data_IF_467349970308
#
_entry.id   IF_467349970308
#
_cell.length_a   1.000
_cell.length_b   1.000
_cell.length_c   1.000
_cell.angle_alpha   90.00
_cell.angle_beta   90.00
_cell.angle_gamma   90.00
#
_symmetry.space_group_name_H-M   'P 1'
#
loop_
_entity.id
_entity.type
_entity.pdbx_description
1 polymer ?
#
# COMPACT_ATOMS: atom_id res chain seq x y z
N UNK A 1 4.90 -10.85 -4.28
CA UNK A 1 4.22 -9.44 -4.67
C UNK A 1 5.39 -8.28 -3.89
N UNK A 2 6.39 -7.20 -4.91
CA UNK A 2 7.61 -6.95 -4.36
C UNK A 2 7.70 -6.52 -3.08
N UNK A 3 9.14 -6.86 -2.20
CA UNK A 3 8.86 -6.64 -0.48
C UNK A 3 8.09 -7.37 0.16
N UNK A 4 7.07 -7.35 0.25
CA UNK A 4 6.01 -7.76 0.99
C UNK A 4 6.14 -9.85 1.45
N UNK A 5 6.28 -9.62 2.42
CA UNK A 5 6.67 -10.87 2.78
C UNK A 5 6.03 -11.47 3.89
N UNK A 6 5.03 -10.91 4.83
CA UNK A 6 4.37 -11.32 5.93
C UNK A 6 3.10 -10.19 5.99
N UNK A 7 2.25 -10.82 5.96
CA UNK A 7 0.90 -9.39 6.59
C UNK A 7 0.34 -9.82 8.03
N UNK A 8 0.21 -9.46 9.10
CA UNK A 8 -0.40 -10.15 9.97
C UNK A 8 -1.15 -8.78 10.88
N UNK A 9 -2.37 -9.05 11.06
CA UNK A 9 -3.29 -8.87 11.94
C UNK A 9 -3.55 -9.46 13.32
N UNK A 10 -3.70 -8.46 14.54
CA UNK A 10 -3.57 -9.62 15.58
C UNK A 10 -4.39 -8.37 16.96
N UNK A 11 -4.97 -9.12 18.04
CA UNK A 11 -5.64 -8.78 18.42
C UNK A 11 -5.27 -9.50 20.00
N UNK A 12 -4.74 -9.06 21.61
CA UNK A 12 -4.09 -8.82 22.13
C UNK A 12 -4.51 -8.53 23.49
N UNK A 13 -4.24 -9.19 24.18
CA UNK A 13 -5.01 -9.09 25.57
C UNK A 13 -3.70 -8.98 26.59
N UNK A 14 -3.15 -7.85 27.49
CA UNK A 14 -1.86 -8.45 28.72
C UNK A 14 -0.39 -8.81 27.77
N UNK A 15 0.03 -9.12 26.53
CA UNK A 15 0.32 -9.40 25.85
C UNK A 15 2.11 -8.65 26.34
N UNK A 16 2.95 -9.88 26.46
CA UNK A 16 4.82 -9.24 26.59
C UNK A 16 5.54 -10.06 25.23
N UNK A 17 6.18 -9.69 24.89
CA UNK A 17 7.32 -9.81 23.77
C UNK A 17 8.65 -9.84 24.40
N UNK A 18 9.25 -11.20 24.70
CA UNK A 18 10.21 -11.10 25.06
C UNK A 18 11.30 -10.45 24.19
N UNK A 19 12.83 -10.21 24.38
CA UNK A 19 13.74 -9.16 23.21
C UNK A 19 14.00 -10.66 22.39
N UNK A 20 13.74 -10.09 21.11
CA UNK A 20 13.83 -10.96 19.66
C UNK A 20 14.29 -10.03 18.45
N UNK A 21 14.43 -10.84 17.47
CA UNK A 21 14.55 -9.83 16.39
C UNK A 21 14.31 -10.50 15.39
N UNK A 22 13.79 -9.81 14.04
CA UNK A 22 13.32 -10.10 13.11
C UNK A 22 14.11 -9.67 11.43
N UNK A 23 14.44 -10.34 10.81
CA UNK A 23 15.11 -10.18 9.58
C UNK A 23 14.41 -8.89 8.22
N UNK A 24 13.06 -9.00 8.85
CA UNK A 24 12.43 -8.07 7.63
C UNK A 24 12.39 -6.71 8.70
N UNK A 25 12.05 -5.42 7.72
CA UNK A 25 11.50 -4.68 8.23
C UNK A 25 10.20 -4.48 8.61
N UNK A 26 9.96 -4.17 9.98
CA UNK A 26 8.39 -4.18 10.57
C UNK A 26 8.07 -2.55 10.20
N UNK A 27 6.84 -2.54 9.40
CA UNK A 27 5.83 -1.83 9.75
C UNK A 27 4.86 -1.66 10.89
N UNK A 28 4.57 -0.93 11.53
CA UNK A 28 3.36 -1.08 12.97
C UNK A 28 2.94 -0.19 13.14
N UNK A 29 1.49 -0.90 12.64
CA UNK A 29 0.17 0.29 13.06
C UNK A 29 -0.35 -0.31 13.75
N UNK A 30 -0.68 0.38 15.32
CA UNK A 30 -1.60 0.36 16.03
C UNK A 30 -3.16 0.84 16.06
N UNK A 31 -4.48 -0.46 15.69
CA UNK A 31 -5.36 0.37 15.42
C UNK A 31 -6.42 0.89 16.98
N UNK A 32 -5.87 0.03 17.96
CA UNK A 32 -6.34 0.54 19.49
C UNK A 32 -5.39 -0.46 20.38
N UNK A 33 -5.49 1.16 21.49
CA UNK A 33 -4.19 1.29 22.53
C UNK A 33 -3.02 1.14 22.36
N UNK A 34 -1.75 0.50 22.98
CA UNK A 34 -0.73 1.18 23.10
C UNK A 34 0.23 -0.15 22.88
N UNK A 35 1.49 -0.03 22.50
CA UNK A 35 2.33 -0.98 22.54
C UNK A 35 3.49 -0.16 22.86
N UNK A 36 4.20 -0.30 24.13
CA UNK A 36 5.50 0.21 24.41
C UNK A 36 6.61 -0.71 24.30
N UNK A 37 7.36 -0.21 23.62
CA UNK A 37 8.77 -1.39 23.31
C UNK A 37 10.74 -0.63 22.87
N UNK A 38 11.73 -1.09 23.45
CA UNK A 38 12.42 -0.62 23.01
C UNK A 38 13.22 -1.01 21.97
N UNK A 39 13.80 0.06 21.18
CA UNK A 39 14.42 0.20 19.92
C UNK A 39 16.25 0.52 20.69
N UNK A 40 17.32 -0.07 20.53
CA UNK A 40 18.63 1.05 20.88
C UNK A 40 18.84 0.34 21.91
N UNK A 41 18.82 1.37 23.03
CA UNK A 41 18.62 2.14 24.34
C UNK A 41 17.38 2.85 24.67
N UNK A 42 16.45 3.21 23.83
CA UNK A 42 15.61 3.98 24.00
C UNK A 42 14.01 3.19 23.96
N UNK A 43 13.48 3.62 25.32
CA UNK A 43 11.98 3.28 25.00
C UNK A 43 10.91 3.93 24.27
N UNK A 44 10.42 3.27 23.54
CA UNK A 44 9.08 4.41 22.40
C UNK A 44 8.13 3.67 22.81
N UNK A 45 7.23 4.15 21.99
CA UNK A 45 5.41 3.86 22.34
C UNK A 45 4.91 4.02 21.05
N UNK A 46 3.99 3.01 20.66
CA UNK A 46 3.38 2.77 19.50
C UNK A 46 2.24 2.93 19.91
N UNK A 47 1.86 4.20 18.75
CA UNK A 47 0.23 4.52 19.29
C UNK A 47 -1.06 4.51 18.32
N UNK A 48 -2.03 4.82 18.24
CA UNK A 48 -2.88 4.90 16.78
C UNK A 48 -2.73 6.28 16.25
N UNK A 49 -2.82 6.11 14.80
CA UNK A 49 -2.68 7.78 14.11
C UNK A 49 -1.39 7.57 13.60
N UNK A 50 -0.47 7.03 14.17
CA UNK A 50 1.19 6.75 13.75
C UNK A 50 1.57 5.62 13.30
N UNK A 51 2.82 5.15 12.41
CA UNK A 51 3.58 4.58 11.83
C UNK A 51 4.47 3.83 13.13
N UNK A 52 5.14 2.78 13.32
CA UNK A 52 6.31 2.25 13.89
C UNK A 52 6.90 1.48 13.20
N UNK A 53 7.99 2.17 12.95
CA UNK A 53 9.29 1.53 11.59
C UNK A 53 10.41 0.85 12.50
N UNK A 54 10.45 -0.47 12.12
CA UNK A 54 11.29 -1.29 13.05
C UNK A 54 12.33 -2.04 12.24
N UNK A 55 13.75 -1.65 12.21
CA UNK A 55 14.71 -2.21 11.04
C UNK A 55 15.17 -3.17 11.55
N UNK A 56 14.91 -4.25 10.34
CA UNK A 56 16.09 -5.47 10.40
C UNK A 56 17.25 -5.85 11.48
N UNK A 57 17.54 -6.78 12.09
CA UNK A 57 18.39 -7.29 13.07
C UNK A 57 18.71 -6.78 14.30
N UNK A 58 17.67 -5.63 14.37
CA UNK A 58 17.59 -5.11 15.91
C UNK A 58 16.91 -5.72 17.10
N UNK A 59 17.44 -5.81 17.84
CA UNK A 59 16.90 -6.56 19.39
C UNK A 59 16.13 -5.70 19.49
N UNK A 60 14.56 -5.80 20.04
CA UNK A 60 13.57 -5.55 21.01
C UNK A 60 12.57 -6.01 21.74
N UNK A 61 12.19 -5.47 22.93
CA UNK A 61 11.69 -6.11 23.75
C UNK A 61 10.17 -5.15 23.15
N UNK A 62 9.28 -5.67 23.80
CA UNK A 62 8.29 -4.63 23.63
C UNK A 62 6.39 -5.54 24.60
N UNK A 63 6.16 -4.76 25.24
CA UNK A 63 4.67 -4.70 26.35
C UNK A 63 3.47 -4.14 25.62
N UNK A 64 2.48 -5.00 25.10
CA UNK A 64 1.57 -4.48 25.35
C UNK A 64 0.26 -4.14 26.39
N UNK A 65 -0.65 -2.94 26.40
CA UNK A 65 -1.62 -2.50 27.34
C UNK A 65 -2.19 -3.33 27.43
N UNK A 66 -3.14 -3.41 28.29
CA UNK A 66 -4.34 -4.19 28.56
C UNK A 66 -5.04 -4.60 27.52
N UNK A 67 -5.01 -4.57 26.67
CA UNK A 67 -5.80 -4.87 25.15
C UNK A 67 -5.23 -3.99 24.40
N UNK A 68 -4.50 -4.24 22.86
CA UNK A 68 -4.34 -3.84 22.31
C UNK A 68 -4.40 -4.34 20.74
N UNK A 69 -4.82 -3.73 19.24
CA UNK A 69 -5.36 -4.46 18.36
C UNK A 69 -3.97 -3.94 17.20
N UNK A 70 -3.23 -4.90 16.59
CA UNK A 70 -2.38 -3.90 15.66
C UNK A 70 -2.36 -4.80 13.97
N UNK A 71 -2.00 -3.74 13.05
CA UNK A 71 -1.54 -4.68 11.72
C UNK A 71 -0.05 -4.49 11.64
N UNK A 72 0.28 -5.72 11.07
CA UNK A 72 1.67 -5.20 10.78
C UNK A 72 2.34 -5.77 9.70
N UNK A 73 3.24 -4.72 8.30
CA UNK A 73 3.75 -5.04 7.66
C UNK A 73 5.15 -5.62 7.47
N UNK A 74 5.78 -7.04 7.40
CA UNK A 74 6.93 -7.54 7.16
C UNK A 74 7.57 -7.29 5.58
N UNK A 75 8.34 -6.36 5.72
CA UNK A 75 9.26 -6.04 4.73
C UNK A 75 10.53 -6.58 4.16
N UNK A 76 11.06 -7.19 3.01
CA UNK A 76 12.21 -7.67 3.11
C UNK A 76 13.57 -7.01 3.45
N UNK A 77 14.77 -7.38 3.46
CA UNK A 77 15.29 -6.46 4.44
C UNK A 77 15.66 -5.53 2.81
N UNK A 78 15.66 -5.57 1.91
CA UNK A 78 16.02 -4.88 0.32
C UNK A 78 14.84 -3.86 -0.14
N UNK A 79 13.71 -3.61 0.95
CA UNK A 79 12.95 -2.51 1.00
C UNK A 79 13.69 -1.62 1.03
N UNK A 80 14.70 -1.26 2.38
CA UNK A 80 15.41 0.15 1.80
C UNK A 80 16.56 -0.38 1.95
N UNK A 81 17.47 0.78 1.89
CA UNK A 81 18.98 0.68 1.65
C UNK A 81 19.40 0.47 3.31
N UNK A 82 20.46 -0.22 3.28
CA UNK A 82 21.21 -0.85 4.97
C UNK A 82 21.59 0.38 5.78
N UNK A 83 21.99 1.75 5.01
CA UNK A 83 22.43 2.76 5.78
C UNK A 83 20.57 3.49 6.60
N UNK A 84 19.30 2.93 5.81
CA UNK A 84 18.28 3.25 6.82
C UNK A 84 18.34 3.10 7.82
N UNK A 85 18.72 1.35 8.38
CA UNK A 85 18.28 1.32 9.87
C UNK A 85 18.84 1.82 10.52
N UNK A 86 19.74 2.42 10.91
CA UNK A 86 20.33 3.77 11.86
C UNK A 86 19.65 5.01 11.86
N UNK A 87 18.85 5.33 10.91
CA UNK A 87 17.83 6.11 10.97
C UNK A 87 16.77 5.90 11.33
N UNK A 88 16.28 4.77 11.17
CA UNK A 88 14.90 4.24 11.86
C UNK A 88 15.05 3.98 13.39
N UNK A 89 16.18 3.50 14.00
CA UNK A 89 16.33 3.63 15.22
C UNK A 89 16.26 4.88 16.17
N UNK A 90 17.00 5.80 15.50
CA UNK A 90 16.83 7.14 15.72
C UNK A 90 15.54 8.00 15.76
N UNK A 91 14.70 7.50 14.97
CA UNK A 91 12.83 8.01 14.33
C UNK A 91 12.47 6.84 13.76
N UNK A 92 11.73 6.31 14.80
CA UNK A 92 11.13 5.04 14.61
C UNK A 92 9.75 5.30 14.11
N UNK A 93 8.70 6.72 14.39
CA UNK A 93 7.73 6.81 14.43
C UNK A 93 7.51 8.20 13.54
N UNK A 94 6.30 7.84 12.70
CA UNK A 94 6.05 8.31 11.70
C UNK A 94 4.48 8.94 11.97
N UNK A 95 4.34 10.17 12.16
CA UNK A 95 2.88 10.65 12.52
C UNK A 95 2.51 11.64 11.26
N UNK A 96 2.34 11.16 10.29
CA UNK A 96 1.70 11.61 8.70
C UNK A 96 0.52 10.86 8.10
N UNK A 97 -0.61 11.99 8.57
CA UNK A 97 -2.20 10.75 8.05
C UNK A 97 -1.84 10.36 6.34
N UNK A 98 -1.36 11.06 5.96
CA UNK A 98 -1.20 10.16 4.17
C UNK A 98 -0.36 9.04 4.13
N UNK A 99 0.37 8.71 5.19
CA UNK A 99 1.49 7.52 5.44
C UNK A 99 0.75 6.61 6.35
N UNK A 100 -0.23 6.91 7.40
CA UNK A 100 -1.18 6.05 7.91
C UNK A 100 -2.37 5.60 7.22
N UNK A 101 -2.99 6.67 6.60
CA UNK A 101 -3.79 6.39 5.23
C UNK A 101 -3.65 4.98 3.92
N UNK A 102 -2.22 5.29 4.09
CA UNK A 102 -1.14 4.48 2.71
C UNK A 102 -1.46 2.93 3.57
N UNK A 103 -0.86 3.10 4.55
CA UNK A 103 -0.58 1.41 4.96
C UNK A 103 -2.09 0.80 4.93
N UNK A 104 -2.98 2.23 5.62
CA UNK A 104 -4.43 1.24 5.69
C UNK A 104 -4.86 0.66 4.65
N UNK A 105 -4.71 1.32 3.16
CA UNK A 105 -4.97 1.08 1.92
C UNK A 105 -3.94 -0.30 1.61
N UNK A 106 -2.98 -0.22 2.21
CA UNK A 106 -1.92 -1.66 1.73
C UNK A 106 -2.91 -2.89 2.52
N UNK A 107 -2.98 -2.88 3.58
CA UNK A 107 -3.84 -4.02 4.49
C UNK A 107 -4.95 -4.08 3.39
N UNK A 108 -5.98 -3.48 3.31
CA UNK A 108 -7.19 -3.27 2.69
C UNK A 108 -7.35 -4.35 1.13
N UNK A 109 -5.93 -3.38 0.30
CA UNK A 109 -5.77 -4.00 -0.59
C UNK A 109 -4.95 -5.41 -0.90
N UNK A 110 -4.21 -6.04 0.34
CA UNK A 110 -3.70 -7.10 0.49
C UNK A 110 -4.59 -8.32 0.92
N UNK A 111 -5.84 -8.31 1.84
CA UNK A 111 -7.15 -8.92 1.98
C UNK A 111 -7.92 -9.07 0.94
N UNK A 112 -7.31 -9.08 -0.08
CA UNK A 112 -8.31 -9.13 -1.56
C UNK A 112 -7.23 -9.52 -2.47
N UNK A 113 -7.57 -10.94 -3.17
CA UNK A 113 -6.77 -11.26 -4.07
C UNK A 113 -6.61 -10.40 -5.83
N UNK A 114 -7.63 -9.19 -6.11
CA UNK A 114 -7.73 -8.75 -7.46
C UNK A 114 -7.08 -7.12 -7.16
N UNK A 115 -6.49 -6.87 -5.50
CA UNK A 115 -6.30 -5.64 -6.02
C UNK A 115 -4.86 -5.54 -5.46
N UNK A 116 -3.82 -6.45 -6.26
CA UNK A 116 -2.42 -6.63 -6.51
C UNK A 116 -2.00 -5.45 -6.52
N UNK A 117 -2.16 -4.60 -8.20
CA UNK A 117 -1.48 -3.63 -8.18
C UNK A 117 -2.12 -2.10 -7.39
N UNK A 118 -3.23 -2.33 -6.20
CA UNK A 118 -2.86 -1.23 -5.78
C UNK A 118 -2.40 -1.28 -4.70
N UNK A 119 -1.60 -2.48 -3.97
CA UNK A 119 -1.42 -3.17 -3.02
C UNK A 119 0.33 -2.74 -3.17
N UNK A 120 0.93 -3.27 -4.76
CA UNK A 120 2.33 -2.79 -5.04
C UNK A 120 2.44 -1.43 -5.24
N UNK A 121 1.40 -0.28 -5.92
CA UNK A 121 1.24 1.11 -5.90
C UNK A 121 1.21 1.51 -4.04
N UNK A 122 0.78 0.97 -3.35
CA UNK A 122 0.72 1.08 -2.08
C UNK A 122 2.37 1.20 -1.53
N UNK A 123 2.93 -0.31 -1.40
CA UNK A 123 3.93 -0.44 -0.64
C UNK A 123 5.83 0.68 -1.55
N UNK A 124 4.88 0.94 -2.29
CA UNK A 124 6.00 1.50 -3.27
C UNK A 124 5.78 3.11 -2.64
N UNK A 125 4.81 3.65 -2.89
CA UNK A 125 4.39 5.20 -1.98
C UNK A 125 5.32 5.25 -0.96
N UNK A 126 4.67 4.20 0.32
CA UNK A 126 4.81 3.98 1.57
C UNK A 126 6.62 4.30 1.52
N UNK A 127 7.37 3.27 0.53
CA UNK A 127 8.89 3.35 0.50
C UNK A 127 9.24 4.95 0.63
N UNK A 128 8.49 5.61 -0.24
CA UNK A 128 8.99 7.29 -0.92
C UNK A 128 8.93 7.91 0.25
N UNK A 129 7.96 7.42 1.25
CA UNK A 129 7.37 8.49 2.22
C UNK A 129 8.30 8.30 3.86
N UNK A 130 8.94 6.72 3.39
CA UNK A 130 9.70 6.67 4.77
C UNK A 130 10.95 6.83 4.34
N UNK A 131 11.11 7.15 3.20
CA UNK A 131 12.87 7.77 2.49
C UNK A 131 12.71 8.98 2.91
N UNK A 132 11.86 9.63 2.64
CA UNK A 132 11.63 10.93 3.28
C UNK A 132 11.60 11.43 4.63
N UNK A 133 11.51 10.71 5.29
CA UNK A 133 11.02 10.56 6.79
C UNK A 133 12.84 10.79 7.30
N UNK A 134 13.30 9.51 6.74
CA UNK A 134 14.53 8.89 7.08
C UNK A 134 15.66 10.22 6.60
N UNK A 135 15.57 11.34 5.80
CA UNK A 135 16.17 11.91 5.03
C UNK A 135 16.92 11.54 3.66
N UNK A 136 16.45 10.18 3.35
CA UNK A 136 17.49 9.53 2.01
C UNK A 136 16.05 9.41 1.11
N UNK A 137 15.29 11.11 0.56
CA UNK A 137 14.94 10.94 -0.38
C UNK A 137 15.43 10.52 -2.18
N UNK A 138 14.92 9.84 -2.61
CA UNK A 138 15.13 10.10 -4.33
C UNK A 138 14.91 10.66 -4.94
N UNK A 139 15.87 10.73 -6.07
CA UNK A 139 16.23 12.58 -6.48
C UNK A 139 14.54 12.58 -7.66
N UNK A 140 14.74 13.58 -8.04
CA UNK A 140 13.06 13.74 -8.30
C UNK A 140 13.18 13.48 -9.49
N UNK A 141 12.72 12.56 -10.47
CA UNK A 141 13.21 12.15 -12.01
C UNK A 141 11.92 12.58 -12.36
N UNK A 142 11.88 13.60 -13.77
CA UNK A 142 10.86 13.78 -14.55
C UNK A 142 11.37 12.60 -15.85
N UNK A 143 10.88 11.72 -15.60
CA UNK A 143 10.39 10.91 -17.12
C UNK A 143 8.84 10.54 -17.85
N UNK A 144 8.61 11.84 -18.31
CA UNK A 144 7.61 11.96 -19.36
C UNK A 144 7.44 10.89 -20.61
N UNK A 145 8.38 10.31 -21.17
CA UNK A 145 8.65 9.59 -21.81
C UNK A 145 8.08 7.67 -21.35
N UNK A 146 9.08 7.62 -19.93
CA UNK A 146 8.06 6.39 -19.22
C UNK A 146 6.93 6.53 -19.29
N UNK A 147 6.06 7.61 -18.14
CA UNK A 147 5.35 7.94 -17.95
C UNK A 147 4.04 7.97 -19.11
N UNK A 148 4.22 8.24 -20.27
CA UNK A 148 3.28 8.32 -21.26
C UNK A 148 3.75 6.71 -22.06
N UNK A 149 4.48 5.52 -21.81
CA UNK A 149 4.90 4.17 -21.96
C UNK A 149 3.83 3.48 -21.21
N UNK A 150 3.89 3.75 -20.02
CA UNK A 150 3.17 3.23 -19.15
C UNK A 150 1.68 3.49 -19.15
N UNK A 151 1.29 4.59 -19.49
CA UNK A 151 0.21 4.80 -19.64
C UNK A 151 -0.17 4.08 -21.00
N UNK A 152 0.05 4.11 -21.72
CA UNK A 152 -0.46 3.49 -23.12
C UNK A 152 -0.46 1.64 -22.84
N UNK A 153 0.35 1.35 -22.32
CA UNK A 153 0.66 -0.02 -21.86
C UNK A 153 -0.71 -0.65 -20.97
N UNK A 154 -1.09 0.39 -20.09
CA UNK A 154 -2.15 0.34 -18.94
C UNK A 154 -3.79 0.57 -19.84
N UNK A 155 -3.93 1.09 -21.16
CA UNK A 155 -4.95 1.58 -21.40
C UNK A 155 -4.64 0.25 -22.67
N UNK A 156 -3.72 -0.23 -22.88
CA UNK A 156 -3.99 -1.77 -23.62
C UNK A 156 -4.57 -2.50 -23.01
N UNK A 157 -3.67 -2.68 -21.94
CA UNK A 157 -4.35 -4.21 -20.94
C UNK A 157 -5.18 -3.49 -19.71
N UNK A 158 -6.05 -2.63 -19.91
CA UNK A 158 -6.97 -2.07 -19.09
C UNK A 158 -8.14 -3.26 -18.74
N UNK A 159 -7.85 -4.04 -19.50
CA UNK A 159 -9.38 -5.12 -18.97
C UNK A 159 -8.69 -6.60 -18.26
N UNK A 160 -7.45 -6.54 -18.31
CA UNK A 160 -6.36 -7.44 -17.96
C UNK A 160 -6.26 -7.74 -16.77
N UNK A 161 -5.61 -8.58 -15.68
CA UNK A 161 -4.75 -8.95 -14.70
C UNK A 161 -3.48 -8.26 -14.78
N UNK A 162 -2.82 -7.06 -14.67
CA UNK A 162 -1.33 -6.54 -14.88
C UNK A 162 -1.05 -5.78 -13.56
N UNK A 163 -0.11 -6.38 -13.28
CA UNK A 163 0.90 -5.76 -12.22
C UNK A 163 1.93 -4.77 -12.23
N UNK A 164 2.53 -3.88 -11.37
CA UNK A 164 3.52 -2.69 -11.89
C UNK A 164 4.74 -3.54 -11.93
N UNK A 165 4.78 -4.58 -11.15
CA UNK A 165 6.14 -5.07 -12.12
C UNK A 165 6.08 -6.05 -13.19
N UNK A 166 5.34 -6.34 -13.71
CA UNK A 166 5.23 -6.67 -15.16
C UNK A 166 5.24 -5.76 -16.28
N UNK A 167 4.86 -4.70 -15.71
CA UNK A 167 5.14 -3.56 -16.35
C UNK A 167 6.94 -2.93 -16.50
N UNK A 168 7.71 -3.01 -14.80
CA UNK A 168 8.39 -2.62 -14.69
C UNK A 168 9.68 -3.74 -16.07
N UNK A 169 9.12 -4.92 -15.87
CA UNK A 169 10.25 -5.72 -16.82
C UNK A 169 10.27 -5.63 -18.24
N UNK A 170 8.79 -5.33 -18.72
CA UNK A 170 8.75 -4.77 -19.80
C UNK A 170 9.39 -3.38 -20.57
N UNK A 171 9.78 -2.35 -19.91
CA UNK A 171 9.51 -1.32 -19.85
C UNK A 171 11.24 -0.90 -19.42
N UNK A 172 11.96 -1.94 -18.93
CA UNK A 172 13.15 -2.23 -18.40
C UNK A 172 13.20 -1.21 -17.68
N UNK A 173 12.44 -1.10 -16.39
CA UNK A 173 12.86 0.21 -15.24
C UNK A 173 12.25 -0.48 -13.90
N UNK A 174 12.63 0.12 -13.22
CA UNK A 174 12.33 -0.05 -11.89
C UNK A 174 10.85 -0.04 -11.02
N UNK A 175 10.13 -0.49 -10.44
CA UNK A 175 9.00 -0.26 -10.47
C UNK A 175 8.72 0.97 -9.47
N UNK A 176 9.61 1.54 -8.57
CA UNK A 176 9.44 2.46 -7.96
C UNK A 176 9.26 3.92 -8.73
N UNK A 177 10.27 3.59 -9.80
CA UNK A 177 10.24 4.66 -10.52
C UNK A 177 9.08 4.87 -11.27
N UNK A 178 8.72 3.82 -12.31
CA UNK A 178 7.62 3.81 -12.46
C UNK A 178 6.63 4.54 -12.41
N UNK A 179 5.86 4.64 -10.95
CA UNK A 179 4.77 4.80 -10.42
C UNK A 179 4.90 6.61 -9.96
N UNK A 180 6.45 6.63 -9.31
CA UNK A 180 6.89 8.02 -9.37
C UNK A 180 6.66 8.99 -10.92
N UNK A 181 7.31 8.52 -12.07
CA UNK A 181 7.30 9.05 -13.21
C UNK A 181 5.72 9.07 -13.47
N UNK A 182 4.83 8.29 -13.56
CA UNK A 182 3.50 8.51 -14.03
C UNK A 182 3.08 9.27 -12.82
N UNK A 183 3.11 9.15 -11.64
CA UNK A 183 1.82 9.80 -10.41
C UNK A 183 2.50 11.38 -10.78
N UNK A 184 3.67 11.80 -11.24
CA UNK A 184 4.54 13.17 -11.46
C UNK A 184 3.67 13.51 -12.91
N UNK A 185 3.25 12.57 -13.58
CA UNK A 185 3.10 13.31 -14.51
C UNK A 185 2.10 13.82 -15.33
N UNK A 186 0.70 12.72 -14.40
CA UNK A 186 -0.76 12.35 -14.46
C UNK A 186 -1.34 12.71 -13.31
N UNK A 187 -0.31 13.04 -11.89
CA UNK A 187 -1.02 13.34 -11.06
C UNK A 187 -2.04 12.44 -9.63
N UNK A 188 -1.85 11.05 -10.31
CA UNK A 188 -2.29 9.64 -9.69
C UNK A 188 -1.65 9.09 -9.74
N UNK A 189 -2.25 7.89 -9.04
CA UNK A 189 -1.17 6.78 -9.29
C UNK A 189 -1.81 5.73 -10.30
N UNK A 190 -0.60 4.62 -10.72
CA UNK A 190 -1.14 3.97 -11.88
C UNK A 190 -2.23 3.17 -11.56
N UNK A 191 -2.75 2.87 -10.66
CA UNK A 191 -3.80 1.45 -10.05
C UNK A 191 -4.91 2.36 -10.26
N UNK A 192 -4.86 3.86 -9.61
CA UNK A 192 -6.06 4.82 -9.67
C UNK A 192 -6.75 5.34 -11.21
N UNK A 193 -5.61 5.83 -11.69
CA UNK A 193 -6.06 5.31 -13.10
C UNK A 193 -6.55 4.45 -13.95
N UNK A 194 -6.20 2.91 -13.69
CA UNK A 194 -6.84 1.76 -14.25
C UNK A 194 -8.01 1.35 -13.60
N UNK A 195 -8.16 1.76 -11.93
CA UNK A 195 -9.52 1.57 -11.52
C UNK A 195 -10.81 2.54 -11.58
N UNK A 196 -10.41 3.75 -12.00
CA UNK A 196 -11.17 5.02 -12.70
C UNK A 196 -11.77 4.62 -14.33
N UNK A 197 -10.90 4.27 -15.28
CA UNK A 197 -11.13 3.66 -16.38
C UNK A 197 -12.19 2.99 -16.58
N UNK A 198 -12.00 1.71 -15.57
CA UNK A 198 -13.08 0.72 -14.78
C UNK A 198 -14.11 0.96 -14.84
N UNK A 199 -13.87 2.03 -13.66
CA UNK A 199 -15.54 2.38 -12.92
C UNK A 199 -16.29 3.04 -14.41
N UNK A 200 -15.37 3.88 -15.39
CA UNK A 200 -16.15 4.80 -15.96
C UNK A 200 -16.96 3.93 -17.60
N UNK A 201 -15.81 2.71 -17.54
CA UNK A 201 -16.76 1.30 -18.12
C UNK A 201 -17.96 0.82 -17.56
N UNK A 202 -17.72 0.50 -16.76
CA UNK A 202 -18.85 -0.24 -16.22
C UNK A 202 -20.32 1.07 -16.16
N UNK A 203 -19.81 2.24 -15.57
CA UNK A 203 -20.99 3.10 -15.35
C UNK A 203 -21.34 3.47 -16.49
N UNK A 204 -21.35 2.96 -18.04
CA UNK A 204 -21.81 2.98 -19.09
C UNK A 204 -22.26 1.64 -19.28
N UNK A 205 -21.68 0.44 -19.36
CA UNK A 205 -22.80 -0.52 -19.53
C UNK A 205 -23.58 -0.80 -18.69
N UNK A 206 -23.81 -0.43 -16.87
CA UNK A 206 -25.28 -0.30 -16.26
C UNK A 206 -26.25 0.85 -17.14
N UNK A 207 -25.68 2.01 -17.54
CA UNK A 207 -26.61 2.39 -18.47
C UNK A 207 -27.39 1.75 -19.80
N UNK A 208 -26.46 1.41 -20.11
CA UNK A 208 -26.89 0.20 -21.17
C UNK A 208 -28.18 -0.82 -21.10
N UNK A 209 -27.94 -1.02 -19.83
CA UNK A 209 -29.29 -1.70 -18.56
C UNK A 209 -28.46 -3.51 -18.66
N UNK A 210 -27.09 -3.27 -18.86
CA UNK A 210 -26.42 -4.48 -18.56
C UNK A 210 -26.35 -4.75 -17.07
N UNK A 211 -26.71 -6.08 -16.51
CA UNK A 211 -26.42 -6.57 -15.40
C UNK A 211 -25.04 -6.09 -14.29
N UNK A 212 -25.14 -5.51 -12.79
CA UNK A 212 -24.00 -5.46 -12.82
C UNK A 212 -23.08 -6.44 -12.30
N UNK A 213 -23.28 -7.23 -11.98
CA UNK A 213 -22.12 -8.74 -12.50
C UNK A 213 -21.91 -8.46 -13.48
N UNK A 214 -22.07 -8.66 -14.72
CA UNK A 214 -21.69 -8.54 -16.37
C UNK A 214 -21.10 -7.35 -16.65
N UNK A 215 -21.41 -6.20 -16.07
CA UNK A 215 -21.40 -4.90 -16.36
C UNK A 215 -19.74 -5.13 -15.56
N UNK A 216 -19.29 -6.03 -14.35
CA UNK A 216 -18.50 -6.19 -13.36
C UNK A 216 -17.17 -7.00 -14.45
N UNK A 217 -17.47 -8.04 -14.59
CA UNK A 217 -16.11 -8.43 -15.60
C UNK A 217 -15.95 -7.92 -16.90
N UNK A 218 -16.68 -7.92 -17.46
CA UNK A 218 -16.66 -6.90 -19.01
C UNK A 218 -15.40 -5.38 -18.88
N UNK A 219 -15.89 -4.53 -17.74
CA UNK A 219 -15.47 -3.35 -17.14
C UNK A 219 -13.97 -4.16 -16.11
N UNK A 220 -13.51 -5.86 -16.53
CA UNK A 220 -11.84 -5.98 -15.64
C UNK A 220 -11.92 -6.11 -14.52
N UNK A 221 -13.35 -5.89 -13.73
CA UNK A 221 -13.20 -6.55 -12.32
C UNK A 221 -13.25 -8.02 -11.93
N UNK A 222 -12.85 -8.23 -11.08
CA UNK A 222 -13.26 -9.85 -10.41
C UNK A 222 -14.50 -10.66 -10.38
N UNK A 223 -15.39 -9.82 -9.55
CA UNK A 223 -16.43 -10.07 -9.49
C UNK A 223 -17.71 -8.80 -9.11
N UNK A 224 -18.48 -9.15 -8.79
CA UNK A 224 -19.67 -7.26 -8.49
C UNK A 224 -19.20 -6.86 -7.36
N UNK A 225 -18.61 -7.50 -6.52
CA UNK A 225 -18.34 -7.20 -5.03
C UNK A 225 -17.23 -6.21 -5.30
N UNK A 226 -15.67 -6.89 -6.05
CA UNK A 226 -14.99 -5.91 -6.77
C UNK A 226 -14.94 -5.15 -7.00
N UNK A 227 -15.94 -4.81 -7.95
CA UNK A 227 -16.93 -3.40 -8.33
C UNK A 227 -17.78 -2.72 -8.03
N UNK A 228 -18.62 -2.98 -6.68
CA UNK A 228 -19.37 -2.50 -6.05
C UNK A 228 -18.33 -1.55 -4.73
N UNK A 229 -17.26 -2.02 -4.53
CA UNK A 229 -16.29 -1.47 -3.51
C UNK A 229 -16.09 -0.50 -4.45
N UNK A 230 -15.18 -0.52 -5.74
CA UNK A 230 -14.51 0.46 -6.28
C UNK A 230 -15.43 1.81 -7.02
N UNK A 231 -16.64 0.78 -7.14
CA UNK A 231 -17.69 2.30 -7.71
C UNK A 231 -18.21 3.06 -6.54
N UNK A 232 -18.10 2.57 -5.33
CA UNK A 232 -18.74 3.23 -4.22
C UNK A 232 -17.67 4.49 -3.96
N UNK A 233 -16.12 4.22 -3.59
CA UNK A 233 -14.97 4.79 -3.09
C UNK A 233 -14.77 5.68 -5.13
N UNK A 234 -15.20 5.65 -5.99
CA UNK A 234 -14.80 7.06 -6.82
C UNK A 234 -15.73 7.33 -7.11
N UNK A 235 -17.22 6.97 -7.55
CA UNK A 235 -18.59 7.66 -7.59
C UNK A 235 -19.38 8.39 -5.88
N UNK A 236 -19.36 7.68 -5.22
CA UNK A 236 -19.91 7.65 -3.80
C UNK A 236 -20.77 7.09 -3.91
N UNK A 237 -21.36 6.21 -4.95
CA UNK A 237 -22.69 5.46 -4.92
C UNK A 237 -22.35 3.92 -5.64
N UNK A 238 -23.32 2.89 -5.19
CA UNK A 238 -23.51 1.59 -5.58
C UNK A 238 -24.07 1.16 -7.04
N UNK A 239 -23.30 0.13 -7.82
CA UNK A 239 -24.07 -0.24 -9.01
C UNK A 239 -25.83 -0.04 -9.13
N UNK A 240 -26.11 -0.98 -8.22
CA UNK A 240 -27.67 -0.78 -8.11
C UNK A 240 -28.56 0.70 -7.85
N UNK A 241 -27.81 1.45 -6.56
CA UNK A 241 -28.12 2.22 -6.99
C UNK A 241 -28.21 3.71 -8.15
N UNK A 242 -26.98 3.37 -8.42
CA UNK A 242 -27.13 4.36 -9.76
C UNK A 242 -28.05 4.18 -10.84
N UNK A 243 -28.73 2.64 -11.08
CA UNK A 243 -29.51 2.34 -12.29
C UNK A 243 -31.08 2.52 -11.67
N UNK A 244 -31.19 3.08 -9.87
CA UNK A 244 -32.31 3.09 -9.53
C UNK A 244 -32.95 4.17 -9.99
#
# INVERSE_FOLDING_TARGET
MPYVREVLHATFDDHRYPSHTHDDWTVLLIDKGAVTYDLGRTEHQAVPASITLLPPHDGRSAVGGESFRKRVLYLSEDWLPAKAAEAAVAQPLLVDPQTVATVTGIHAALSLPADVMEAECGVLALRESVRSHLGTPSSPTRDAPLARKLREMLDDRLFESFTIAEAAQLLGAHPSHLVRAFSKAYGIAPYRYVTGRRVDRARRLLLDGRPASVAAVEAGFHDQSHLTRHFRRVLGTTPGAFTA
#
